data_IF_480327856624
#
_entry.id   IF_480327856624
#
_cell.length_a   1.000
_cell.length_b   1.000
_cell.length_c   1.000
_cell.angle_alpha   90.00
_cell.angle_beta   90.00
_cell.angle_gamma   90.00
#
_symmetry.space_group_name_H-M   'P 1'
#
loop_
_entity.id
_entity.type
_entity.pdbx_description
1 polymer ?
#
# COMPACT_ATOMS: atom_id res chain seq x y z
N UNK A 1 16.00 -19.82 26.95
CA UNK A 1 15.80 -18.18 27.32
C UNK A 1 14.86 -17.67 28.10
N UNK A 2 14.54 -17.37 29.18
CA UNK A 2 13.17 -16.95 30.22
C UNK A 2 12.34 -15.46 29.39
N UNK A 3 12.89 -15.23 28.26
CA UNK A 3 12.14 -13.88 27.86
C UNK A 3 11.76 -15.39 26.87
N UNK A 4 10.07 -15.40 26.34
CA UNK A 4 9.20 -15.72 25.61
C UNK A 4 8.46 -14.53 24.72
N UNK A 5 8.75 -14.47 23.36
CA UNK A 5 7.63 -13.47 22.50
C UNK A 5 6.44 -14.07 22.58
N UNK A 6 5.50 -12.89 21.50
CA UNK A 6 4.15 -13.42 21.70
C UNK A 6 3.67 -14.67 21.04
N UNK A 7 3.25 -15.55 21.38
CA UNK A 7 3.19 -17.06 20.44
C UNK A 7 3.19 -16.91 19.38
N UNK A 8 2.18 -16.28 18.79
CA UNK A 8 2.21 -16.20 17.35
C UNK A 8 3.26 -15.43 16.50
N UNK A 9 4.30 -15.10 17.16
CA UNK A 9 5.38 -15.15 16.38
C UNK A 9 6.09 -15.88 16.39
N UNK A 10 5.97 -16.80 17.12
CA UNK A 10 6.73 -18.58 16.76
C UNK A 10 6.78 -19.18 15.24
N UNK A 11 5.57 -18.64 14.43
CA UNK A 11 4.91 -19.02 13.65
C UNK A 11 5.34 -18.17 12.18
N UNK A 12 5.93 -16.80 12.21
CA UNK A 12 6.45 -16.56 11.51
C UNK A 12 7.99 -16.71 11.15
N UNK A 13 7.83 -17.33 9.79
CA UNK A 13 9.40 -17.96 9.42
C UNK A 13 9.54 -16.86 8.51
N UNK A 14 10.76 -15.97 8.69
CA UNK A 14 11.73 -15.28 7.35
C UNK A 14 13.01 -15.20 7.64
N UNK A 15 13.68 -15.50 6.24
CA UNK A 15 14.97 -15.57 5.71
C UNK A 15 15.62 -14.10 6.23
N UNK A 16 16.23 -13.49 7.03
CA UNK A 16 17.06 -12.37 6.72
C UNK A 16 17.63 -11.74 5.37
N UNK A 17 17.15 -10.35 4.95
CA UNK A 17 17.90 -10.31 3.58
C UNK A 17 19.22 -9.74 3.06
N UNK A 18 19.87 -10.17 4.46
CA UNK A 18 21.66 -9.87 4.39
C UNK A 18 22.30 -10.79 4.08
N UNK A 19 22.04 -12.10 4.01
CA UNK A 19 22.03 -13.25 3.71
C UNK A 19 22.33 -13.94 2.15
N UNK A 20 21.85 -12.82 1.59
CA UNK A 20 22.16 -13.25 0.15
C UNK A 20 22.65 -11.56 -0.84
N UNK A 21 23.51 -11.15 -1.58
CA UNK A 21 23.71 -10.35 -2.03
C UNK A 21 22.81 -10.20 -3.20
N UNK A 22 22.14 -8.79 -3.74
CA UNK A 22 21.57 -8.60 -5.39
C UNK A 22 22.63 -8.40 -6.07
N UNK A 23 24.13 -7.49 -5.61
CA UNK A 23 25.17 -6.90 -6.45
C UNK A 23 24.90 -8.71 -7.64
N UNK A 24 25.34 -7.91 -8.89
CA UNK A 24 25.84 -8.58 -9.82
C UNK A 24 24.75 -9.62 -10.33
N UNK A 25 23.59 -9.40 -9.92
CA UNK A 25 22.49 -10.00 -10.85
C UNK A 25 21.28 -9.13 -11.12
N UNK A 26 20.71 -9.87 -12.21
CA UNK A 26 19.57 -9.15 -13.30
C UNK A 26 18.38 -9.27 -12.43
N UNK A 27 17.77 -8.46 -11.82
CA UNK A 27 16.72 -8.36 -10.73
C UNK A 27 15.48 -7.98 -11.23
N UNK A 28 14.66 -8.81 -11.42
CA UNK A 28 13.04 -8.98 -11.54
C UNK A 28 11.94 -8.80 -10.37
N UNK A 29 12.29 -9.54 -9.03
CA UNK A 29 11.14 -9.90 -8.24
C UNK A 29 10.83 -9.39 -7.56
N UNK A 30 11.12 -7.73 -7.51
CA UNK A 30 10.51 -6.27 -6.83
C UNK A 30 9.56 -5.82 -7.68
N UNK A 31 9.94 -5.66 -8.95
CA UNK A 31 9.07 -4.69 -9.64
C UNK A 31 9.27 -3.32 -9.67
N UNK A 32 10.60 -3.19 -9.84
CA UNK A 32 11.35 -2.28 -9.52
C UNK A 32 11.55 -1.36 -10.75
N UNK A 33 11.95 -0.21 -10.80
CA UNK A 33 12.28 0.80 -11.60
C UNK A 33 13.63 0.52 -12.52
N UNK A 34 13.82 -0.30 -13.78
CA UNK A 34 14.35 -0.72 -14.60
C UNK A 34 15.89 0.94 -15.00
N UNK A 35 14.95 2.00 -15.88
CA UNK A 35 15.89 2.86 -16.27
C UNK A 35 16.23 3.89 -15.60
N UNK A 36 17.56 4.30 -15.70
CA UNK A 36 17.63 5.56 -15.02
C UNK A 36 16.20 7.14 -15.34
N UNK A 37 16.42 8.08 -13.76
CA UNK A 37 15.92 8.94 -14.15
C UNK A 37 16.29 9.98 -15.14
N UNK A 38 15.73 11.24 -15.67
CA UNK A 38 16.27 11.57 -16.69
C UNK A 38 17.35 12.54 -15.84
N UNK A 39 18.25 12.87 -16.05
CA UNK A 39 19.61 13.88 -16.11
C UNK A 39 18.77 15.09 -15.40
N UNK A 40 17.84 16.01 -16.68
CA UNK A 40 17.49 17.14 -15.53
C UNK A 40 16.76 17.13 -14.41
N UNK A 41 16.25 15.59 -14.57
CA UNK A 41 14.97 15.50 -12.54
C UNK A 41 16.28 15.71 -11.76
N UNK A 42 17.50 14.65 -11.93
CA UNK A 42 17.67 14.01 -10.84
C UNK A 42 18.93 15.54 -10.24
N UNK A 43 19.33 16.96 -11.69
CA UNK A 43 19.82 17.71 -11.56
C UNK A 43 18.64 18.66 -10.52
N UNK A 44 17.83 19.01 -11.02
CA UNK A 44 16.66 19.73 -10.75
C UNK A 44 16.45 19.14 -9.04
N UNK A 45 16.27 18.07 -8.93
CA UNK A 45 15.75 17.26 -7.24
C UNK A 45 17.62 17.87 -6.58
N UNK A 46 19.01 17.58 -6.56
CA UNK A 46 20.31 18.07 -6.20
C UNK A 46 20.05 19.29 -5.80
N UNK A 47 19.82 20.04 -6.83
CA UNK A 47 19.30 21.70 -6.57
C UNK A 47 18.28 21.98 -5.39
N UNK A 48 16.96 21.01 -5.25
CA UNK A 48 16.25 21.14 -4.13
C UNK A 48 16.78 21.04 -2.64
N UNK A 49 17.72 19.82 -2.87
CA UNK A 49 17.96 19.42 -1.47
C UNK A 49 19.46 19.94 -0.92
N UNK A 50 19.87 21.26 -1.80
CA UNK A 50 21.08 22.30 -0.89
C UNK A 50 20.62 22.65 0.13
N UNK A 51 19.28 23.29 0.45
CA UNK A 51 18.89 23.42 1.33
C UNK A 51 18.30 22.92 2.04
N UNK A 52 18.86 21.78 2.44
CA UNK A 52 18.16 20.22 3.16
C UNK A 52 19.19 20.46 4.65
N UNK A 53 18.04 20.39 6.01
CA UNK A 53 18.68 21.08 7.38
C UNK A 53 18.38 18.94 7.67
N UNK A 54 19.47 18.41 7.85
CA UNK A 54 19.35 17.47 8.77
C UNK A 54 19.22 17.11 10.35
N UNK A 55 19.95 18.81 10.90
CA UNK A 55 19.68 19.00 12.43
C UNK A 55 18.11 18.61 13.28
N UNK A 56 17.71 19.28 12.23
CA UNK A 56 15.71 19.24 13.05
C UNK A 56 15.00 18.40 12.94
N UNK A 57 13.83 18.04 13.26
CA UNK A 57 13.07 17.04 12.79
C UNK A 57 11.99 17.76 11.48
N UNK A 58 11.91 16.88 10.75
CA UNK A 58 10.95 17.70 9.41
C UNK A 58 9.48 17.92 10.16
N UNK A 59 9.66 19.60 9.56
CA UNK A 59 7.49 20.04 9.70
C UNK A 59 6.91 19.08 8.19
N UNK A 60 6.11 18.25 8.67
CA UNK A 60 5.22 17.66 8.19
C UNK A 60 4.06 18.14 7.45
N UNK A 61 4.04 19.23 7.92
CA UNK A 61 2.31 20.08 7.61
C UNK A 61 2.54 20.21 6.48
N UNK A 62 3.38 20.59 5.40
CA UNK A 62 3.08 21.43 3.95
C UNK A 62 3.14 19.80 3.36
N UNK A 63 3.67 18.91 3.54
CA UNK A 63 3.88 17.84 2.74
C UNK A 63 2.73 16.80 2.96
N UNK A 64 1.60 17.02 3.75
CA UNK A 64 0.57 16.44 4.02
C UNK A 64 -0.39 17.73 3.01
N UNK A 65 -0.71 18.85 3.45
CA UNK A 65 -1.02 19.63 2.75
C UNK A 65 -0.92 19.47 1.01
N UNK A 66 0.48 19.59 0.39
CA UNK A 66 0.52 19.00 -0.71
C UNK A 66 0.44 18.28 -1.30
N UNK A 67 0.25 16.84 -0.50
CA UNK A 67 -0.35 15.47 -1.12
C UNK A 67 -1.95 15.47 -1.08
N UNK A 68 -2.55 15.92 -0.10
CA UNK A 68 -3.72 16.35 0.02
C UNK A 68 -4.39 16.92 -1.23
N UNK A 69 -3.64 18.24 -1.53
CA UNK A 69 -4.42 19.10 -3.03
C UNK A 69 -4.06 18.53 -3.92
N UNK A 70 -2.73 17.57 -4.54
CA UNK A 70 -2.93 16.39 -5.27
C UNK A 70 -3.78 15.54 -5.32
N UNK A 71 -4.06 14.66 -4.56
CA UNK A 71 -4.98 13.49 -4.52
C UNK A 71 -6.42 14.54 -4.47
N UNK A 72 -6.65 15.98 -4.03
CA UNK A 72 -8.25 16.23 -3.90
C UNK A 72 -8.65 15.74 -2.88
N UNK A 73 -8.25 15.32 -1.62
CA UNK A 73 -8.59 14.89 -0.18
C UNK A 73 -8.47 16.10 0.67
N UNK A 74 -8.58 16.29 1.78
CA UNK A 74 -8.38 16.46 3.36
C UNK A 74 -7.68 16.17 3.42
N UNK A 75 -7.00 16.78 4.70
CA UNK A 75 -5.50 16.39 5.14
C UNK A 75 -5.95 15.23 6.18
N UNK A 76 -7.15 15.35 7.13
CA UNK A 76 -7.51 14.65 7.62
C UNK A 76 -8.25 13.12 7.32
N UNK A 77 -7.91 12.87 5.84
CA UNK A 77 -8.06 11.79 4.90
C UNK A 77 -6.84 10.83 5.32
N UNK A 78 -5.71 11.76 4.86
CA UNK A 78 -4.79 10.91 4.91
C UNK A 78 -3.87 10.41 5.70
N UNK A 79 -2.82 9.50 5.67
CA UNK A 79 -1.52 9.33 6.46
C UNK A 79 -0.76 8.93 5.53
N UNK A 80 0.88 9.37 5.17
CA UNK A 80 2.01 8.66 4.70
C UNK A 80 2.64 7.91 5.76
N UNK A 81 3.50 7.30 5.39
CA UNK A 81 3.83 6.13 5.96
C UNK A 81 4.90 5.37 4.98
N UNK A 82 5.90 4.65 5.64
CA UNK A 82 7.02 3.73 4.79
C UNK A 82 6.74 2.93 3.85
N UNK A 83 6.24 3.51 2.88
CA UNK A 83 5.64 2.46 1.31
C UNK A 83 4.17 1.69 1.60
N UNK A 84 3.53 1.28 0.82
CA UNK A 84 2.54 0.49 1.04
C UNK A 84 2.39 0.09 2.22
N UNK A 85 3.47 -1.30 2.13
CA UNK A 85 3.76 -2.25 3.41
C UNK A 85 3.27 -1.26 5.24
N UNK A 86 4.26 -0.19 4.91
CA UNK A 86 3.74 0.35 6.88
C UNK A 86 2.23 0.80 6.72
N UNK A 87 1.75 1.18 5.63
CA UNK A 87 0.20 1.22 5.83
C UNK A 87 -0.53 0.14 6.28
N UNK A 88 -0.39 -0.96 5.32
CA UNK A 88 -0.73 -2.40 5.79
C UNK A 88 -0.44 -2.77 7.31
N UNK A 89 0.54 -2.77 7.32
CA UNK A 89 0.88 -3.04 8.53
C UNK A 89 -0.31 -2.18 9.92
N UNK A 90 -0.03 -1.01 9.93
CA UNK A 90 -0.50 -0.24 10.39
C UNK A 90 -2.23 -0.44 10.83
N UNK A 91 -2.65 -0.72 9.43
CA UNK A 91 -4.66 -1.63 9.49
C UNK A 91 -4.59 -2.62 10.48
N UNK A 92 -3.31 -3.70 10.35
CA UNK A 92 -3.31 -5.22 11.12
C UNK A 92 -3.41 -4.22 12.52
N UNK A 93 -2.01 -3.51 12.86
CA UNK A 93 -2.21 -2.91 14.15
C UNK A 93 -3.68 -2.72 15.01
N UNK A 94 -4.40 -1.36 13.96
CA UNK A 94 -5.29 -1.17 14.90
C UNK A 94 -6.21 -1.86 14.79
N UNK A 95 -6.41 -2.98 14.12
CA UNK A 95 -8.15 -3.75 13.68
C UNK A 95 -7.98 -5.15 14.07
N UNK A 96 -6.72 -5.51 13.60
CA UNK A 96 -6.89 -7.00 13.65
C UNK A 96 -6.30 -7.41 15.06
N UNK A 97 -6.88 -8.38 15.77
CA UNK A 97 -7.10 -8.96 16.96
C UNK A 97 -6.72 -10.79 16.33
N UNK A 98 -6.08 -11.41 17.53
CA UNK A 98 -5.77 -12.67 17.64
C UNK A 98 -7.67 -13.66 17.33
N UNK A 99 -7.86 -14.79 16.22
CA UNK A 99 -9.02 -15.28 15.98
C UNK A 99 -9.66 -13.87 14.99
N UNK A 100 -9.36 -12.89 14.72
CA UNK A 100 -10.24 -12.19 13.55
C UNK A 100 -9.49 -12.91 11.99
N UNK A 101 -10.80 -13.05 11.21
CA UNK A 101 -11.31 -13.37 9.77
C UNK A 101 -10.03 -12.43 8.77
N UNK A 102 -9.19 -12.97 8.20
CA UNK A 102 -8.85 -12.11 7.58
C UNK A 102 -8.95 -12.77 5.81
N UNK A 103 -9.52 -12.27 4.68
CA UNK A 103 -9.94 -12.66 3.33
C UNK A 103 -8.62 -11.62 2.52
N UNK A 104 -7.86 -12.70 1.82
CA UNK A 104 -6.89 -11.79 0.82
C UNK A 104 -6.77 -12.67 -0.32
N UNK A 105 -6.40 -12.43 -1.50
CA UNK A 105 -5.68 -13.20 -2.66
C UNK A 105 -4.53 -14.29 -2.21
N UNK A 106 -4.37 -15.37 -2.79
CA UNK A 106 -3.28 -15.99 -3.33
C UNK A 106 -3.08 -16.93 -4.82
N UNK A 107 -2.52 -16.70 -5.80
CA UNK A 107 -0.76 -15.11 -4.99
C UNK A 107 -1.12 -14.18 -4.79
N UNK A 108 -0.49 -13.19 -3.81
CA UNK A 108 -0.74 -11.61 -3.87
C UNK A 108 0.28 -11.24 -3.13
N UNK A 109 0.42 -10.06 -2.88
CA UNK A 109 1.28 -9.59 -1.95
C UNK A 109 1.91 -10.26 -0.61
N UNK A 110 3.53 -10.82 -0.65
CA UNK A 110 3.59 -12.45 0.50
C UNK A 110 3.77 -11.53 1.53
N UNK A 111 3.61 -10.49 2.09
CA UNK A 111 2.77 -9.95 3.44
C UNK A 111 1.63 -9.87 3.96
N UNK A 112 0.61 -10.19 3.31
CA UNK A 112 -0.35 -10.52 3.65
C UNK A 112 -0.56 -11.60 4.89
N UNK A 113 -0.19 -12.78 4.09
CA UNK A 113 0.22 -14.71 5.11
C UNK A 113 0.49 -13.90 6.74
N UNK A 114 2.15 -13.54 6.64
CA UNK A 114 2.98 -12.80 7.49
C UNK A 114 1.94 -11.93 8.30
N UNK A 115 1.49 -10.90 7.85
CA UNK A 115 0.46 -10.39 9.00
C UNK A 115 -0.70 -11.14 9.51
N UNK A 116 -1.23 -11.97 9.09
CA UNK A 116 -2.18 -13.05 9.69
C UNK A 116 -1.56 -13.75 10.46
N UNK A 117 -0.34 -14.29 10.56
CA UNK A 117 0.28 -14.77 11.06
C UNK A 117 1.20 -13.99 12.36
N UNK A 118 1.49 -12.89 12.03
CA UNK A 118 1.99 -12.01 12.74
C UNK A 118 0.64 -11.32 14.23
N UNK A 119 -0.45 -11.07 14.00
CA UNK A 119 -1.16 -10.63 14.71
C UNK A 119 -2.32 -11.89 15.37
N UNK A 120 -1.96 -13.00 15.13
CA UNK A 120 -2.70 -14.18 14.99
C UNK A 120 -3.85 -14.63 14.21
N UNK A 121 -4.34 -13.84 13.16
CA UNK A 121 -5.49 -13.48 12.07
C UNK A 121 -5.57 -15.15 11.65
N UNK A 122 -6.94 -15.43 11.67
CA UNK A 122 -6.99 -16.81 10.70
C UNK A 122 -7.08 -16.32 9.33
N UNK A 123 -6.33 -16.52 8.81
CA UNK A 123 -6.09 -16.32 7.33
C UNK A 123 -7.13 -17.53 6.38
N UNK A 124 -8.14 -16.55 5.43
CA UNK A 124 -9.00 -17.17 4.29
C UNK A 124 -8.63 -16.80 3.00
N UNK A 125 -7.46 -17.28 2.67
CA UNK A 125 -7.42 -16.80 1.15
C UNK A 125 -8.36 -17.21 0.23
N UNK A 126 -8.55 -16.50 -1.03
CA UNK A 126 -9.00 -16.60 -2.01
C UNK A 126 -7.89 -17.43 -3.29
N UNK A 127 -7.89 -18.44 -3.80
CA UNK A 127 -6.80 -19.28 -4.66
C UNK A 127 -7.14 -18.73 -6.22
N UNK A 128 -6.53 -17.88 -6.49
CA UNK A 128 -6.49 -16.87 -7.92
C UNK A 128 -6.39 -18.47 -9.13
N UNK A 129 -7.13 -18.64 -9.91
CA UNK A 129 -6.92 -19.38 -11.29
C UNK A 129 -6.21 -18.52 -12.20
N UNK A 130 -5.46 -18.49 -13.48
CA UNK A 130 -4.92 -18.12 -14.24
C UNK A 130 -6.35 -18.19 -15.86
N UNK A 131 -6.84 -18.84 -15.90
CA UNK A 131 -8.23 -19.24 -16.92
C UNK A 131 -9.73 -19.32 -16.21
N UNK A 132 -10.55 -18.14 -16.60
CA UNK A 132 -12.21 -18.88 -16.58
C UNK A 132 -12.42 -18.35 -15.03
N UNK A 133 -11.72 -17.66 -14.27
CA UNK A 133 -11.95 -17.31 -13.14
C UNK A 133 -12.73 -16.26 -12.72
N UNK A 134 -14.11 -16.29 -11.89
CA UNK A 134 -15.23 -15.62 -11.86
C UNK A 134 -14.91 -15.14 -10.03
N UNK A 135 -13.31 -14.15 -9.90
CA UNK A 135 -12.92 -13.49 -9.07
C UNK A 135 -13.99 -12.91 -8.21
N UNK A 136 -14.86 -12.22 -9.17
CA UNK A 136 -15.75 -11.30 -8.38
C UNK A 136 -16.69 -12.20 -7.25
N UNK A 137 -17.10 -13.33 -7.91
CA UNK A 137 -18.51 -13.91 -7.69
C UNK A 137 -17.76 -15.40 -6.29
N UNK A 138 -16.57 -15.28 -6.27
CA UNK A 138 -15.95 -16.11 -5.75
C UNK A 138 -15.63 -15.60 -3.98
N UNK A 139 -15.52 -14.00 -4.10
CA UNK A 139 -14.87 -12.77 -3.39
C UNK A 139 -15.90 -13.07 -2.02
N UNK A 140 -17.38 -12.59 -2.82
CA UNK A 140 -18.75 -12.34 -2.56
C UNK A 140 -19.30 -13.38 -1.78
N UNK A 141 -19.01 -14.49 -2.24
CA UNK A 141 -19.26 -15.81 -1.48
C UNK A 141 -18.62 -15.96 -0.18
N UNK A 142 -17.10 -15.88 -0.62
CA UNK A 142 -16.18 -16.24 0.78
C UNK A 142 -16.46 -14.82 1.47
N UNK A 143 -16.91 -13.50 1.05
CA UNK A 143 -16.90 -12.80 2.35
C UNK A 143 -18.37 -13.27 3.08
N UNK A 144 -19.40 -13.86 2.15
CA UNK A 144 -21.04 -14.25 3.13
C UNK A 144 -20.90 -15.28 4.10
N UNK A 145 -19.75 -16.22 3.57
CA UNK A 145 -19.13 -17.37 4.52
C UNK A 145 -18.81 -17.17 5.58
N UNK A 146 -17.58 -16.73 5.35
CA UNK A 146 -16.00 -16.41 6.66
C UNK A 146 -16.74 -15.03 7.27
N UNK A 147 -17.68 -13.60 7.28
CA UNK A 147 -17.78 -12.66 7.94
C UNK A 147 -16.51 -12.33 8.92
N UNK A 148 -15.72 -11.93 7.53
CA UNK A 148 -14.17 -11.38 8.02
C UNK A 148 -14.18 -10.07 9.18
N UNK A 149 -13.33 -9.91 9.66
CA UNK A 149 -12.66 -8.37 9.97
C UNK A 149 -12.61 -7.57 9.19
N UNK A 150 -11.32 -8.10 7.93
CA UNK A 150 -10.57 -7.29 7.17
C UNK A 150 -10.74 -8.48 6.05
N UNK A 151 -11.10 -7.77 4.88
CA UNK A 151 -11.04 -8.00 3.55
C UNK A 151 -9.51 -6.85 2.65
N UNK A 152 -8.52 -7.75 2.41
CA UNK A 152 -7.73 -7.01 1.55
C UNK A 152 -7.26 -7.59 0.08
N UNK A 153 -7.08 -6.34 -0.42
CA UNK A 153 -7.58 -6.70 -1.85
C UNK A 153 -6.47 -5.96 -2.68
N UNK A 154 -5.60 -6.72 -3.32
CA UNK A 154 -4.43 -6.04 -4.26
C UNK A 154 -5.62 -5.87 -5.76
N UNK A 155 -5.44 -4.40 -6.21
CA UNK A 155 -5.82 -3.72 -7.19
C UNK A 155 -5.12 -3.46 -8.21
N UNK A 156 -4.65 -3.47 -9.50
CA UNK A 156 -4.56 -4.83 -9.66
C UNK A 156 -3.58 -5.78 -9.02
N UNK A 157 -3.98 -7.07 -8.82
CA UNK A 157 -3.24 -8.32 -7.98
C UNK A 157 -2.11 -8.90 -8.97
N UNK A 158 -1.35 -8.75 -8.43
CA UNK A 158 -0.05 -9.35 -9.11
C UNK A 158 0.70 -10.91 -8.32
N UNK A 159 1.44 -11.43 -8.51
CA UNK A 159 1.78 -12.17 -10.19
C UNK A 159 0.25 -12.22 -10.95
N UNK A 160 -0.65 -12.56 -10.81
CA UNK A 160 -2.33 -13.27 -11.26
C UNK A 160 -2.88 -12.05 -11.44
N UNK A 161 -2.96 -10.88 -12.78
CA UNK A 161 -3.50 -10.13 -12.87
C UNK A 161 -5.01 -10.09 -13.27
N UNK A 162 -5.77 -10.24 -11.68
CA UNK A 162 -7.21 -10.03 -11.59
C UNK A 162 -7.43 -8.35 -10.81
N UNK A 163 -8.39 -7.87 -11.48
CA UNK A 163 -9.22 -6.89 -11.56
C UNK A 163 -10.75 -6.81 -10.69
N UNK A 164 -10.78 -5.68 -9.59
CA UNK A 164 -12.16 -5.34 -9.76
C UNK A 164 -12.34 -4.06 -10.30
N UNK A 165 -13.46 -3.95 -10.97
CA UNK A 165 -13.48 -2.22 -11.66
C UNK A 165 -14.47 -1.64 -10.49
N UNK A 166 -14.51 -0.33 -10.36
CA UNK A 166 -15.44 0.44 -9.35
C UNK A 166 -16.66 0.17 -9.01
N UNK A 167 -17.40 -0.12 -9.41
CA UNK A 167 -18.86 -0.63 -9.14
C UNK A 167 -18.57 -1.80 -8.38
N UNK A 168 -17.73 -2.74 -9.06
CA UNK A 168 -17.72 -4.38 -7.95
C UNK A 168 -16.87 -3.79 -6.71
N UNK A 169 -15.92 -2.89 -6.50
CA UNK A 169 -15.34 -2.35 -5.41
C UNK A 169 -16.39 -1.99 -4.81
N UNK A 170 -17.64 -1.23 -5.24
CA UNK A 170 -17.98 -0.35 -4.14
C UNK A 170 -18.98 -1.74 -3.48
N UNK A 171 -19.69 -2.83 -4.43
CA UNK A 171 -20.47 -3.77 -4.18
C UNK A 171 -19.72 -3.99 -3.12
N UNK A 172 -18.48 -4.74 -2.52
CA UNK A 172 -17.57 -5.37 -2.08
C UNK A 172 -17.79 -4.97 -0.83
N UNK A 173 -17.59 -3.38 -0.87
CA UNK A 173 -17.36 -2.16 0.52
C UNK A 173 -18.95 -2.69 1.07
N UNK A 174 -19.90 -2.84 0.71
CA UNK A 174 -21.08 -2.35 0.99
C UNK A 174 -21.80 -3.98 1.93
N UNK A 175 -21.37 -5.01 0.66
CA UNK A 175 -21.30 -6.38 1.44
C UNK A 175 -21.06 -6.73 2.61
N UNK A 176 -19.31 -5.87 2.76
CA UNK A 176 -18.47 -6.04 3.72
C UNK A 176 -19.05 -5.47 4.59
N UNK A 177 -19.85 -4.15 4.70
CA UNK A 177 -20.23 -3.22 5.70
C UNK A 177 -21.09 -4.07 6.56
N UNK A 178 -22.44 -4.98 5.95
CA UNK A 178 -23.12 -5.46 6.75
C UNK A 178 -22.49 -6.25 7.76
N UNK A 179 -21.30 -6.51 7.81
CA UNK A 179 -20.76 -8.21 8.36
C UNK A 179 -19.80 -7.14 9.59
N UNK A 180 -19.51 -5.81 9.67
CA UNK A 180 -18.67 -4.87 10.27
C UNK A 180 -17.33 -5.25 9.58
N UNK A 181 -17.33 -5.09 8.42
CA UNK A 181 -15.62 -5.75 7.56
C UNK A 181 -15.12 -4.15 7.04
N UNK A 182 -13.70 -4.06 7.64
CA UNK A 182 -12.92 -3.23 6.71
C UNK A 182 -12.85 -3.99 5.08
N UNK A 183 -12.54 -2.97 4.34
CA UNK A 183 -12.10 -3.33 3.38
C UNK A 183 -10.48 -2.58 2.59
N UNK A 184 -9.56 -3.36 2.34
CA UNK A 184 -8.20 -2.04 1.73
C UNK A 184 -8.55 -2.62 0.11
N UNK A 185 -8.25 -1.84 -0.28
CA UNK A 185 -7.69 -1.52 -2.06
C UNK A 185 -6.67 -1.34 -1.78
N UNK A 186 -5.37 -2.20 -1.97
CA UNK A 186 -4.08 -2.10 -1.94
C UNK A 186 -3.88 -1.82 -3.72
N UNK A 187 -3.48 -0.22 -4.35
CA UNK A 187 -3.54 0.22 -5.30
C UNK A 187 -1.96 0.43 -5.06
N UNK A 188 -0.89 -0.37 -5.12
CA UNK A 188 0.40 -0.30 -5.38
C UNK A 188 0.72 0.10 -6.86
N UNK A 189 -0.09 -0.75 -7.65
CA UNK A 189 -0.12 -0.61 -9.39
C UNK A 189 -1.07 0.25 -9.85
N UNK A 190 -1.63 0.97 -9.13
CA UNK A 190 -2.93 1.79 -9.78
C UNK A 190 -2.26 2.91 -10.58
N UNK A 191 -1.36 3.19 -11.01
CA UNK A 191 -0.88 4.10 -12.07
C UNK A 191 -0.98 3.47 -13.27
N UNK A 192 -0.77 2.10 -13.40
CA UNK A 192 -0.45 1.31 -14.90
C UNK A 192 -1.79 0.81 -15.41
N UNK A 193 -3.02 1.19 -14.54
CA UNK A 193 -4.61 0.56 -14.88
C UNK A 193 -5.28 1.54 -14.66
N UNK A 194 -5.24 2.83 -13.75
CA UNK A 194 -5.90 3.59 -13.67
C UNK A 194 -7.49 3.71 -13.09
N UNK A 195 -7.61 2.64 -12.81
CA UNK A 195 -9.05 2.12 -11.70
C UNK A 195 -8.74 2.79 -10.56
N UNK A 196 -9.24 3.46 -8.94
CA UNK A 196 -9.17 3.82 -8.28
C UNK A 196 -10.25 3.75 -7.27
N UNK A 197 -10.37 3.06 -6.40
CA UNK A 197 -11.72 3.18 -5.21
C UNK A 197 -11.17 4.45 -4.62
N UNK A 198 -10.46 5.40 -4.59
CA UNK A 198 -10.16 6.82 -3.88
C UNK A 198 -11.44 7.76 -4.11
N UNK A 199 -12.31 7.41 -4.99
CA UNK A 199 -13.67 8.42 -5.40
C UNK A 199 -14.91 7.72 -4.13
N UNK A 200 -14.91 6.81 -3.72
CA UNK A 200 -15.44 6.09 -2.51
C UNK A 200 -15.30 6.27 -1.13
N UNK A 201 -14.21 7.07 -0.90
CA UNK A 201 -13.57 7.14 0.60
C UNK A 201 -14.65 7.91 1.26
N UNK A 202 -15.43 8.63 0.48
CA UNK A 202 -16.18 9.49 1.40
C UNK A 202 -17.58 9.32 1.49
N UNK A 203 -18.46 7.96 0.68
CA UNK A 203 -19.30 7.55 1.03
C UNK A 203 -19.53 6.55 1.34
N UNK A 204 -17.79 5.44 1.58
CA UNK A 204 -18.08 3.94 2.18
C UNK A 204 -17.23 4.23 3.52
N UNK A 205 -17.84 3.94 4.64
CA UNK A 205 -17.25 4.10 6.02
C UNK A 205 -16.34 2.89 6.57
N UNK A 206 -15.88 2.00 5.64
CA UNK A 206 -15.01 0.92 5.80
C UNK A 206 -13.95 0.39 4.41
N UNK A 207 -13.86 1.46 3.70
CA UNK A 207 -13.19 1.57 2.89
C UNK A 207 -12.04 2.26 3.03
N UNK A 208 -10.52 1.80 3.12
CA UNK A 208 -9.27 2.09 3.25
C UNK A 208 -8.42 1.95 1.96
N UNK A 209 -8.00 2.67 1.17
CA UNK A 209 -6.76 2.69 -0.28
C UNK A 209 -5.50 2.76 0.14
N UNK A 210 -4.69 1.99 -0.21
CA UNK A 210 -3.18 2.10 -0.09
C UNK A 210 -2.52 2.38 -1.08
N UNK A 211 -1.33 3.40 -1.10
CA UNK A 211 -0.63 3.73 -2.23
C UNK A 211 0.61 3.57 -2.05
N UNK A 212 1.90 3.74 -2.71
CA UNK A 212 3.09 3.61 -2.86
C UNK A 212 3.83 4.20 -3.74
N UNK A 213 5.27 5.44 -3.67
CA UNK A 213 6.00 6.09 -4.28
C UNK A 213 6.69 4.91 -5.18
N UNK A 214 6.93 3.88 -4.42
CA UNK A 214 8.37 2.36 -5.20
C UNK A 214 7.66 1.78 -6.47
N UNK A 215 6.47 1.75 -7.32
CA UNK A 215 6.18 1.22 -8.36
C UNK A 215 6.27 2.08 -9.56
N UNK A 216 4.96 2.92 -9.53
CA UNK A 216 5.20 3.44 -10.90
C UNK A 216 6.29 5.06 -11.02
N UNK A 217 6.05 5.51 -9.82
CA UNK A 217 7.22 6.57 -9.18
C UNK A 217 8.94 6.22 -9.53
N UNK A 218 9.06 5.07 -9.28
CA UNK A 218 10.30 4.12 -9.76
C UNK A 218 11.20 4.37 -8.03
N UNK A 219 10.80 4.93 -7.04
CA UNK A 219 11.33 4.88 -5.95
C UNK A 219 10.93 4.12 -4.93
N UNK A 220 11.07 2.93 -5.32
CA UNK A 220 11.48 1.72 -4.39
C UNK A 220 12.24 2.20 -3.16
N UNK A 221 13.53 2.23 -3.20
CA UNK A 221 14.93 2.60 -1.89
C UNK A 221 14.07 3.87 -1.41
N UNK A 222 13.34 4.66 -1.52
CA UNK A 222 13.02 5.52 -0.59
C UNK A 222 11.97 5.34 0.48
N UNK A 223 11.12 3.93 0.28
CA UNK A 223 10.51 3.59 1.60
C UNK A 223 9.47 4.66 1.66
N UNK A 224 8.71 5.23 0.60
CA UNK A 224 7.62 6.02 0.48
C UNK A 224 6.07 5.58 0.19
N UNK A 225 5.15 5.72 1.00
CA UNK A 225 3.62 5.52 0.21
C UNK A 225 2.48 6.69 1.26
N UNK A 226 1.16 6.12 1.07
CA UNK A 226 0.15 6.65 1.63
C UNK A 226 -1.12 5.93 1.92
N UNK A 227 -1.75 6.14 2.57
CA UNK A 227 -3.02 5.55 2.87
C UNK A 227 -4.18 6.87 2.97
N UNK A 228 -5.02 6.34 2.39
CA UNK A 228 -6.18 7.32 2.17
C UNK A 228 -7.79 6.63 2.45
N UNK A 229 -8.55 7.37 3.70
CA UNK A 229 -9.72 6.85 3.45
C UNK A 229 -10.80 8.02 4.69
N UNK A 230 -12.18 7.60 5.29
CA UNK A 230 -12.26 8.64 5.66
C UNK A 230 -11.50 9.16 7.02
N UNK A 231 -12.37 10.29 7.58
CA UNK A 231 -11.46 11.04 8.79
C UNK A 231 -11.21 9.95 9.93
N UNK A 232 -12.31 9.43 10.19
CA UNK A 232 -12.58 8.18 11.24
C UNK A 232 -11.72 7.44 11.33
N UNK A 233 -11.02 6.79 10.30
CA UNK A 233 -10.47 5.36 10.10
C UNK A 233 -8.93 6.16 10.12
N UNK A 234 -8.50 7.07 9.31
CA UNK A 234 -7.09 8.16 9.43
C UNK A 234 -6.79 8.31 10.87
N UNK A 235 -8.11 9.06 11.50
CA UNK A 235 -7.90 9.03 13.10
C UNK A 235 -7.24 7.91 13.92
N UNK A 236 -7.73 6.79 14.01
CA UNK A 236 -7.75 5.71 14.48
C UNK A 236 -5.69 5.26 13.71
N UNK A 237 -5.86 5.30 12.65
CA UNK A 237 -4.74 5.00 12.12
C UNK A 237 -3.58 6.19 12.96
N UNK A 238 -3.53 7.41 12.95
CA UNK A 238 -2.94 8.29 13.54
C UNK A 238 -2.63 8.18 14.68
N UNK A 239 -3.63 7.53 15.97
CA UNK A 239 -2.92 7.24 17.25
C UNK A 239 -1.94 6.89 17.27
N UNK A 240 -1.71 5.53 16.93
CA UNK A 240 -0.50 4.76 17.14
C UNK A 240 0.61 5.10 16.40
N UNK A 241 0.63 6.01 15.10
CA UNK A 241 1.71 7.01 14.42
C UNK A 241 2.94 7.26 15.05
N UNK A 242 4.29 6.82 14.97
CA UNK A 242 5.35 7.76 15.45
C UNK A 242 5.30 8.83 14.56
N UNK A 243 5.58 9.93 15.70
CA UNK A 243 5.82 11.34 15.36
C UNK A 243 6.82 11.76 14.18
N UNK A 244 7.46 11.21 13.95
CA UNK A 244 8.52 11.27 12.89
C UNK A 244 9.03 10.26 11.66
N UNK A 245 7.44 9.52 11.17
CA UNK A 245 8.06 8.57 10.49
C UNK A 245 8.64 8.41 9.29
N UNK A 246 8.28 9.95 9.01
CA UNK A 246 8.68 10.65 7.45
C UNK A 246 10.22 11.10 7.69
N UNK A 247 11.27 11.23 7.24
CA UNK A 247 12.25 11.57 6.82
C UNK A 247 12.55 13.21 6.22
N UNK A 248 13.03 14.15 6.22
CA UNK A 248 12.93 15.47 5.65
C UNK A 248 13.10 15.31 4.35
N UNK A 249 14.15 14.37 3.89
CA UNK A 249 14.51 13.75 2.81
C UNK A 249 13.45 13.65 1.42
N UNK A 250 12.47 12.84 1.96
CA UNK A 250 11.86 11.86 1.72
C UNK A 250 10.74 12.93 1.04
N UNK A 251 10.13 14.07 2.28
CA UNK A 251 9.39 14.83 2.18
C UNK A 251 9.24 15.99 0.70
N UNK A 252 11.02 16.20 0.83
CA UNK A 252 11.10 17.46 -0.45
C UNK A 252 11.12 16.41 -2.03
N UNK A 253 11.12 15.10 -1.81
CA UNK A 253 11.49 14.28 -2.82
C UNK A 253 10.33 13.39 -3.43
N UNK A 254 8.99 13.46 -2.55
CA UNK A 254 7.76 13.17 -2.82
C UNK A 254 7.31 14.57 -3.73
N UNK A 255 7.01 15.95 -3.05
CA UNK A 255 7.20 17.45 -3.40
C UNK A 255 7.69 17.38 -4.75
N UNK A 256 9.02 16.90 -5.30
CA UNK A 256 10.03 17.15 -6.27
C UNK A 256 8.63 15.98 -7.52
N UNK A 257 8.50 14.85 -7.11
CA UNK A 257 7.88 13.91 -8.10
C UNK A 257 6.61 14.18 -7.88
N UNK A 258 5.97 14.72 -7.42
CA UNK A 258 4.40 15.22 -7.35
C UNK A 258 4.56 16.70 -8.34
N UNK A 259 5.49 17.78 -8.74
CA UNK A 259 5.66 18.62 -9.88
C UNK A 259 6.25 17.94 -10.75
N UNK A 260 6.95 16.78 -10.94
CA UNK A 260 7.61 16.37 -12.52
C UNK A 260 6.75 15.24 -12.53
N UNK A 261 5.14 15.29 -12.22
CA UNK A 261 4.42 13.82 -12.41
C UNK A 261 4.32 13.45 -13.98
N UNK A 262 4.93 14.30 -14.79
CA UNK A 262 4.90 14.07 -16.44
C UNK A 262 6.11 12.33 -16.43
N UNK A 263 6.93 12.57 -15.35
CA UNK A 263 8.31 11.66 -15.67
C UNK A 263 7.78 9.89 -15.48
N UNK A 264 6.62 10.29 -14.16
CA UNK A 264 6.02 8.95 -13.63
C UNK A 264 5.17 8.34 -15.07
N UNK A 265 4.82 9.45 -15.32
CA UNK A 265 3.48 9.30 -16.49
C UNK A 265 4.37 8.41 -18.19
N UNK A 266 5.34 9.20 -18.48
CA UNK A 266 6.25 8.81 -19.25
C UNK A 266 6.74 7.02 -18.93
N UNK A 267 6.99 7.21 -17.98
CA UNK A 267 7.58 5.99 -17.69
C UNK A 267 6.79 4.63 -17.39
N UNK A 268 4.98 5.29 -16.97
CA UNK A 268 4.04 4.37 -17.12
C UNK A 268 3.73 4.01 -18.90
N UNK A 269 3.91 5.06 -19.93
CA UNK A 269 3.66 4.36 -20.69
C UNK A 269 4.52 3.62 -21.41
N UNK A 270 6.49 4.10 -21.05
CA UNK A 270 6.86 3.10 -21.75
C UNK A 270 6.80 1.67 -21.34
N UNK A 271 6.59 0.91 -20.27
CA UNK A 271 6.43 0.08 -19.46
C UNK A 271 4.95 -0.37 -20.51
N UNK A 272 3.71 0.48 -20.74
CA UNK A 272 2.62 -0.53 -21.47
C UNK A 272 3.30 -0.36 -22.92
N UNK A 273 4.23 0.27 -23.95
CA UNK A 273 4.96 -0.20 -24.87
C UNK A 273 5.38 -1.64 -24.70
N UNK A 274 6.23 -1.98 -23.79
CA UNK A 274 6.63 -3.49 -23.74
C UNK A 274 6.16 -4.14 -23.26
N UNK A 275 5.01 -3.97 -22.72
CA UNK A 275 3.85 -5.21 -22.79
C UNK A 275 3.57 -5.93 -23.96
#
# INVERSE_FOLDING_TARGET
MKIKPKKNIFFVERKPHWLSSRQGYFTMERNERVDEFPKSFMSSLKKDLKSFDLRTYPDTHLIYEEVSRWLKIKNNQLIIHEGADGGLLRVFEVFISGGDRVITCNPSFAMYPVYCKMFGAIHCPINLKVKNYNYFSELKKKIIKTKPKLVAIANPNQPIEVMLNIKQIEEICKLSQRFGSLVIIDEAYYHFNKITAQPLITKLKNLIVVRTFSKAFGVAGMRIGYTISNSKIIGLMLSIKPIYEINAFNMKLVRHLIKNIKIMKNYVKEIHKGR
#
